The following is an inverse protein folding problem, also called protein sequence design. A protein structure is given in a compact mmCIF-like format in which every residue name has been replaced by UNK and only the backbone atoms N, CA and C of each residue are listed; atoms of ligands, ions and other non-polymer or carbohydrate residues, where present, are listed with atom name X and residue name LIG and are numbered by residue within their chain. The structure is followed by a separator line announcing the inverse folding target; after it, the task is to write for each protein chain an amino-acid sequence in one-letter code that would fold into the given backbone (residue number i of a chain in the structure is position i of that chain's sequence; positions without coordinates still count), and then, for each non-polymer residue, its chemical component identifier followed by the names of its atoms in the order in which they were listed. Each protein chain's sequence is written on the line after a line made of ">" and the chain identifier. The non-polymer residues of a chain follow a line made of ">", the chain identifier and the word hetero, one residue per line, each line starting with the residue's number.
data_IF_497871465161
#
_entry.id   IF_497871465161
#
_cell.length_a   1.000
_cell.length_b   1.000
_cell.length_c   1.000
_cell.angle_alpha   90.00
_cell.angle_beta   90.00
_cell.angle_gamma   90.00
#
_symmetry.space_group_name_H-M   'P 1'
#
loop_
_entity.id
_entity.type
_entity.pdbx_description
1 polymer ?
#
# COMPACT_ATOMS: atom_id res chain seq x y z
N UNK A 1 28.83 5.84 -13.98
CA UNK A 1 27.91 4.64 -13.99
C UNK A 1 29.07 3.45 -13.96
N UNK A 2 29.91 3.91 -14.65
CA UNK A 2 31.31 3.03 -14.56
C UNK A 2 32.35 3.17 -13.41
N UNK A 3 32.22 4.18 -13.26
CA UNK A 3 32.87 4.50 -11.73
C UNK A 3 32.39 3.59 -10.96
N UNK A 4 30.78 3.70 -10.03
CA UNK A 4 30.23 2.63 -8.99
C UNK A 4 30.02 1.18 -9.71
N UNK A 5 30.35 0.67 -10.66
CA UNK A 5 30.35 -0.39 -11.11
C UNK A 5 31.79 -1.10 -10.88
N UNK A 6 32.79 -0.50 -10.76
CA UNK A 6 34.31 -0.99 -10.93
C UNK A 6 34.44 -0.54 -9.26
N UNK A 7 33.91 0.14 -8.25
CA UNK A 7 33.57 -0.28 -6.91
C UNK A 7 33.24 -1.09 -6.70
N UNK A 8 32.36 -1.61 -6.57
CA UNK A 8 31.14 -2.90 -6.62
C UNK A 8 31.61 -4.00 -7.01
N UNK A 9 32.70 -4.61 -8.01
CA UNK A 9 33.74 -5.19 -8.26
C UNK A 9 34.75 -5.29 -7.37
N UNK A 10 35.05 -4.06 -6.66
CA UNK A 10 36.32 -4.79 -6.24
C UNK A 10 35.95 -4.48 -4.38
N UNK A 11 34.79 -4.37 -4.32
CA UNK A 11 34.50 -4.55 -2.97
C UNK A 11 34.41 -5.76 -2.34
N UNK A 12 35.08 -6.39 -0.81
CA UNK A 12 34.90 -7.39 -0.41
C UNK A 12 34.16 -8.32 -0.63
N UNK A 13 33.68 -9.67 -1.00
CA UNK A 13 33.22 -10.84 -1.47
C UNK A 13 32.79 -11.20 -0.16
N UNK A 14 31.56 -10.83 0.40
CA UNK A 14 30.85 -11.21 1.75
C UNK A 14 29.98 -10.19 1.87
N UNK A 15 28.51 -10.13 0.62
CA UNK A 15 27.05 -9.59 1.27
C UNK A 15 26.61 -10.55 2.28
N UNK A 16 25.29 -9.90 2.87
CA UNK A 16 24.48 -10.96 2.99
C UNK A 16 23.66 -11.68 1.96
N UNK A 17 23.78 -12.88 1.99
CA UNK A 17 22.85 -13.77 1.11
C UNK A 17 21.35 -13.46 0.98
N UNK A 18 20.84 -13.22 -0.20
CA UNK A 18 19.51 -12.44 -0.28
C UNK A 18 18.37 -13.54 0.28
N UNK A 19 17.46 -13.13 1.01
CA UNK A 19 16.81 -13.92 1.34
C UNK A 19 15.82 -14.08 0.20
N UNK A 20 14.82 -15.81 0.56
CA UNK A 20 13.60 -14.91 -0.45
C UNK A 20 12.92 -14.56 -0.28
N UNK A 21 12.28 -13.97 0.66
CA UNK A 21 11.67 -12.88 0.67
C UNK A 21 12.00 -11.60 -0.16
N UNK A 22 13.42 -10.77 -0.03
CA UNK A 22 14.11 -10.07 -0.63
C UNK A 22 13.90 -10.17 -2.12
N UNK A 23 14.13 -11.45 -2.65
CA UNK A 23 14.55 -12.08 -4.00
C UNK A 23 12.96 -12.01 -4.66
N UNK A 24 11.61 -12.48 -3.81
CA UNK A 24 10.44 -12.13 -4.08
C UNK A 24 9.87 -10.66 -4.42
N UNK A 25 10.03 -10.14 -2.89
CA UNK A 25 10.11 -8.57 -3.32
C UNK A 25 10.56 -7.89 -4.32
N UNK A 26 11.64 -7.98 -4.93
CA UNK A 26 12.61 -7.24 -5.82
C UNK A 26 12.11 -8.14 -7.13
N UNK A 27 11.45 -9.04 -7.62
CA UNK A 27 10.80 -9.48 -8.41
C UNK A 27 9.27 -8.81 -8.38
N UNK A 28 8.85 -8.61 -7.74
CA UNK A 28 7.57 -7.96 -8.21
C UNK A 28 7.95 -6.15 -8.58
N UNK A 29 8.77 -5.90 -7.28
CA UNK A 29 9.62 -4.43 -7.93
C UNK A 29 9.63 -4.28 -9.37
N UNK A 30 10.61 -5.33 -9.70
CA UNK A 30 11.14 -5.00 -10.97
C UNK A 30 9.65 -5.48 -12.17
N UNK A 31 8.86 -6.06 -11.90
CA UNK A 31 7.63 -6.02 -13.00
C UNK A 31 6.88 -4.47 -12.95
N UNK A 32 7.17 -3.57 -11.65
CA UNK A 32 6.03 -2.40 -11.67
C UNK A 32 7.19 -1.68 -12.86
N UNK A 33 7.91 -1.62 -13.09
CA UNK A 33 8.90 -0.86 -14.22
C UNK A 33 9.11 -1.74 -15.68
N UNK A 34 8.58 -3.08 -15.48
CA UNK A 34 8.40 -3.57 -17.04
C UNK A 34 7.48 -2.41 -17.84
N UNK A 35 7.78 -2.70 -19.52
CA UNK A 35 6.78 -1.92 -20.42
C UNK A 35 5.68 -2.39 -20.46
N UNK A 36 5.50 -3.85 -19.99
CA UNK A 36 4.40 -4.87 -20.65
C UNK A 36 4.23 -5.58 -19.45
N UNK A 37 3.32 -6.40 -19.03
CA UNK A 37 2.99 -7.20 -18.43
C UNK A 37 3.83 -9.13 -19.23
N UNK A 38 3.38 -8.94 -20.19
CA UNK A 38 4.20 -9.62 -21.29
C UNK A 38 5.59 -9.93 -21.35
N UNK A 39 6.05 -8.94 -21.36
CA UNK A 39 7.66 -9.07 -21.49
C UNK A 39 8.29 -9.73 -19.82
N UNK A 40 7.62 -9.41 -18.57
CA UNK A 40 7.88 -9.83 -17.52
C UNK A 40 7.54 -11.30 -17.46
N UNK A 41 6.27 -11.65 -17.90
CA UNK A 41 6.41 -13.33 -18.15
C UNK A 41 6.82 -14.14 -18.92
N UNK A 42 7.25 -13.49 -20.17
CA UNK A 42 8.45 -13.93 -20.91
C UNK A 42 10.01 -14.10 -19.82
N UNK A 43 10.25 -13.15 -19.58
CA UNK A 43 11.55 -12.77 -18.80
C UNK A 43 11.23 -14.22 -17.40
N UNK A 44 10.12 -14.15 -16.74
CA UNK A 44 10.14 -15.09 -15.27
C UNK A 44 9.77 -16.43 -16.05
N UNK A 45 9.17 -16.89 -17.05
CA UNK A 45 9.29 -18.14 -17.88
C UNK A 45 10.62 -18.72 -18.09
N UNK A 46 11.37 -18.02 -18.92
CA UNK A 46 12.59 -18.49 -18.98
C UNK A 46 13.63 -18.86 -18.31
N UNK A 47 13.74 -18.02 -16.85
CA UNK A 47 14.22 -17.97 -15.60
C UNK A 47 13.68 -19.70 -14.81
N UNK A 48 12.48 -19.62 -15.15
CA UNK A 48 12.13 -21.32 -14.41
C UNK A 48 12.21 -22.15 -15.46
N UNK A 49 12.37 -22.51 -16.56
CA UNK A 49 12.55 -23.15 -17.68
C UNK A 49 14.18 -23.60 -17.46
N UNK A 50 14.93 -22.41 -17.15
CA UNK A 50 16.34 -22.86 -16.39
C UNK A 50 16.51 -23.58 -15.36
N UNK A 51 15.63 -22.97 -14.50
CA UNK A 51 15.06 -23.49 -13.08
C UNK A 51 14.10 -23.79 -12.76
N UNK A 52 13.85 -25.08 -12.64
CA UNK A 52 12.16 -25.62 -12.83
C UNK A 52 11.63 -25.46 -11.51
N UNK A 53 12.48 -25.26 -10.08
CA UNK A 53 12.49 -25.16 -8.68
C UNK A 53 12.52 -23.87 -7.98
N UNK A 54 13.07 -23.33 -9.02
CA UNK A 54 12.95 -21.45 -9.00
C UNK A 54 11.64 -20.95 -8.18
N UNK A 55 11.13 -20.73 -6.65
CA UNK A 55 10.04 -20.13 -6.40
C UNK A 55 10.13 -18.91 -6.33
N UNK A 56 11.41 -17.86 -6.59
CA UNK A 56 11.00 -16.77 -7.20
C UNK A 56 10.28 -16.56 -8.79
N UNK A 57 11.22 -17.45 -9.42
CA UNK A 57 11.03 -17.24 -11.15
C UNK A 57 9.27 -17.45 -11.33
N UNK A 58 8.96 -18.42 -10.08
CA UNK A 58 7.42 -19.07 -10.35
C UNK A 58 6.35 -17.79 -9.73
N UNK A 59 6.93 -17.38 -9.01
CA UNK A 59 6.20 -16.04 -8.16
C UNK A 59 6.34 -14.76 -9.49
N UNK A 60 7.61 -14.40 -9.71
CA UNK A 60 7.29 -13.49 -10.70
C UNK A 60 6.34 -13.80 -11.88
N UNK A 61 6.87 -14.81 -12.53
CA UNK A 61 5.84 -15.42 -13.62
C UNK A 61 4.05 -15.80 -12.85
N UNK A 62 3.78 -15.97 -12.14
CA UNK A 62 2.61 -15.59 -11.31
C UNK A 62 1.86 -13.97 -11.33
N UNK A 63 2.81 -12.91 -10.82
CA UNK A 63 2.60 -11.99 -10.79
C UNK A 63 2.29 -11.13 -12.13
N UNK A 64 3.14 -11.45 -13.17
CA UNK A 64 3.27 -11.10 -14.39
C UNK A 64 1.88 -11.54 -15.41
N UNK A 65 1.59 -12.83 -15.15
CA UNK A 65 0.25 -13.45 -15.44
C UNK A 65 -1.16 -12.68 -15.30
N UNK A 66 -0.92 -12.29 -13.68
CA UNK A 66 -2.18 -11.72 -12.90
C UNK A 66 -2.00 -10.25 -13.72
N UNK A 67 -1.30 -9.41 -13.65
CA UNK A 67 -1.17 -8.06 -14.99
C UNK A 67 -1.48 -8.18 -15.70
N UNK A 68 -1.05 -9.36 -16.84
CA UNK A 68 -1.44 -9.87 -17.95
C UNK A 68 -3.07 -10.95 -18.35
N UNK A 69 -3.66 -10.50 -17.22
CA UNK A 69 -4.80 -11.19 -17.44
C UNK A 69 -4.87 -13.01 -17.44
N UNK A 70 -3.71 -13.51 -17.92
CA UNK A 70 -3.57 -14.71 -17.96
C UNK A 70 -3.54 -15.19 -16.54
N UNK A 71 -5.33 -15.82 -16.16
CA UNK A 71 -5.52 -15.72 -14.42
C UNK A 71 -5.57 -17.31 -14.02
N UNK A 72 -5.50 -18.14 -14.98
CA UNK A 72 -5.75 -19.61 -15.09
C UNK A 72 -3.94 -20.05 -14.72
N UNK A 73 -3.19 -19.31 -15.35
CA UNK A 73 -1.84 -19.88 -15.47
C UNK A 73 -1.06 -19.51 -14.33
N UNK A 74 -1.52 -18.68 -13.62
CA UNK A 74 -1.18 -18.06 -12.89
C UNK A 74 -1.96 -18.22 -11.25
N UNK A 75 -3.00 -18.98 -11.29
CA UNK A 75 -3.93 -19.73 -10.00
C UNK A 75 -2.76 -21.10 -10.44
N UNK A 76 -2.51 -21.73 -11.35
CA UNK A 76 -1.71 -23.16 -11.07
C UNK A 76 -0.06 -22.79 -10.72
N UNK A 77 0.86 -21.56 -10.84
CA UNK A 77 2.05 -21.39 -10.27
C UNK A 77 1.14 -21.04 -8.66
N UNK A 78 0.64 -20.33 -8.36
CA UNK A 78 0.35 -19.79 -7.04
C UNK A 78 0.39 -20.88 -6.06
N UNK A 79 -0.58 -21.66 -6.91
CA UNK A 79 -1.02 -23.38 -5.95
C UNK A 79 0.18 -23.97 -5.70
N UNK A 80 0.86 -24.22 -6.84
CA UNK A 80 2.37 -24.74 -6.33
C UNK A 80 3.15 -24.18 -5.10
N UNK A 81 3.22 -23.01 -5.49
CA UNK A 81 3.87 -22.00 -3.88
C UNK A 81 3.09 -22.09 -2.86
N UNK A 82 1.86 -22.00 -3.02
CA UNK A 82 0.71 -21.94 -1.39
C UNK A 82 1.26 -23.74 -1.05
N UNK A 83 1.30 -24.68 -2.09
CA UNK A 83 1.41 -26.27 -1.23
C UNK A 83 2.70 -26.05 -0.33
N UNK A 84 3.76 -25.34 -1.11
CA UNK A 84 5.14 -25.88 -0.23
C UNK A 84 5.25 -24.78 0.98
N UNK A 85 4.58 -23.80 0.65
CA UNK A 85 4.64 -22.60 1.88
C UNK A 85 3.20 -21.55 2.20
N UNK A 86 2.33 -22.52 2.72
CA UNK A 86 0.63 -22.32 2.64
C UNK A 86 0.46 -20.76 3.74
N UNK A 87 1.39 -20.36 4.54
CA UNK A 87 1.32 -19.41 5.33
C UNK A 87 2.61 -17.96 5.06
N UNK A 88 3.13 -18.72 3.42
CA UNK A 88 3.79 -16.96 3.37
C UNK A 88 3.36 -16.25 2.90
N UNK A 89 3.56 -14.74 3.47
CA UNK A 89 2.43 -13.97 3.42
C UNK A 89 2.80 -13.09 2.03
N UNK A 90 3.97 -13.13 0.99
CA UNK A 90 3.85 -12.48 -0.08
C UNK A 90 3.60 -13.58 -0.77
N UNK A 91 3.15 -14.89 -0.84
CA UNK A 91 2.31 -16.00 -1.42
C UNK A 91 0.83 -15.73 -1.58
N UNK A 92 0.54 -15.39 -0.39
CA UNK A 92 -1.03 -15.18 -0.01
C UNK A 92 -1.22 -14.11 -0.39
N UNK A 93 -0.54 -12.94 -0.22
CA UNK A 93 -0.91 -11.57 -0.90
C UNK A 93 -0.95 -11.45 -2.51
N UNK A 94 -0.11 -12.28 -3.21
CA UNK A 94 -0.23 -12.19 -5.08
C UNK A 94 -1.43 -13.27 -5.06
N UNK A 95 -2.23 -14.22 -4.13
CA UNK A 95 -3.84 -14.99 -4.20
C UNK A 95 -4.31 -14.27 -3.91
N UNK A 96 -4.50 -13.68 -3.28
CA UNK A 96 -5.39 -12.09 -3.11
C UNK A 96 -5.52 -11.29 -4.35
N UNK A 97 -4.26 -10.56 -4.98
CA UNK A 97 -4.31 -9.73 -6.08
C UNK A 97 -5.30 -11.14 -7.57
N UNK A 98 -5.01 -12.02 -7.19
CA UNK A 98 -5.38 -13.09 -8.14
C UNK A 98 -7.02 -13.32 -8.30
N UNK A 99 -7.22 -13.14 -7.11
CA UNK A 99 -8.81 -13.39 -6.18
C UNK A 99 -9.38 -12.06 -6.89
N UNK A 100 -8.78 -10.52 -6.52
CA UNK A 100 -9.76 -9.15 -6.62
C UNK A 100 -9.65 -9.38 -8.73
N UNK A 101 -8.82 -9.66 -8.87
CA UNK A 101 -8.78 -9.63 -10.54
C UNK A 101 -9.31 -10.40 -10.93
N UNK A 102 -9.82 -11.42 -10.78
CA UNK A 102 -10.80 -12.94 -11.06
C UNK A 102 -11.97 -12.39 -10.51
N UNK A 103 -12.62 -11.07 -9.84
CA UNK A 103 -13.69 -10.50 -9.28
C UNK A 103 -14.13 -11.81 -8.12
N UNK A 104 -13.33 -11.98 -7.49
CA UNK A 104 -13.56 -12.98 -6.33
C UNK A 104 -13.56 -12.38 -4.61
N UNK A 105 -14.27 -11.54 -4.54
CA UNK A 105 -13.88 -10.12 -3.77
C UNK A 105 -13.91 -11.24 -2.20
N UNK A 106 -15.18 -11.83 -1.96
CA UNK A 106 -15.41 -12.55 -0.89
C UNK A 106 -14.19 -13.60 -0.67
N UNK A 107 -13.47 -14.18 -1.44
CA UNK A 107 -12.48 -15.19 -1.19
C UNK A 107 -11.63 -14.41 -0.68
N UNK A 108 -10.75 -13.05 -1.67
CA UNK A 108 -9.49 -12.28 -1.36
C UNK A 108 -10.11 -12.45 0.38
N UNK A 109 -11.11 -11.39 0.84
CA UNK A 109 -11.68 -11.05 1.97
C UNK A 109 -11.62 -12.14 2.93
N UNK A 110 -11.85 -13.25 2.62
CA UNK A 110 -11.50 -14.30 3.51
C UNK A 110 -10.17 -14.86 4.25
N UNK A 111 -9.32 -14.67 2.90
CA UNK A 111 -7.75 -15.00 2.73
C UNK A 111 -7.19 -13.95 3.71
N UNK A 112 -7.55 -12.56 3.85
CA UNK A 112 -7.20 -11.48 4.49
C UNK A 112 -7.25 -11.43 5.65
N UNK A 113 -8.50 -12.00 6.03
CA UNK A 113 -8.62 -11.96 7.17
C UNK A 113 -8.35 -13.03 8.66
N UNK A 114 -8.29 -14.41 7.59
CA UNK A 114 -7.62 -15.20 7.84
C UNK A 114 -5.47 -14.79 8.41
N UNK A 115 -5.14 -14.35 7.20
CA UNK A 115 -3.87 -13.88 8.09
C UNK A 115 -4.04 -12.82 8.70
N UNK A 116 -4.57 -11.64 8.34
CA UNK A 116 -4.84 -10.74 9.88
C UNK A 116 -5.25 -11.26 11.79
N UNK A 117 -5.51 -12.51 11.16
CA UNK A 117 -5.94 -13.29 12.87
C UNK A 117 -4.58 -13.57 13.39
N UNK A 118 -3.67 -14.15 12.29
CA UNK A 118 -2.58 -14.20 12.53
C UNK A 118 -1.25 -13.08 13.01
N UNK A 119 -1.51 -12.16 11.89
CA UNK A 119 -0.27 -11.07 11.15
C UNK A 119 -1.29 -9.86 11.69
N UNK A 120 -1.87 -9.31 13.14
CA UNK A 120 -2.67 -8.22 13.08
C UNK A 120 -2.14 -6.92 12.98
N UNK A 121 -1.07 -6.93 13.20
CA UNK A 121 -0.10 -5.76 12.96
C UNK A 121 0.74 -5.44 11.44
N UNK A 122 0.25 -6.70 10.53
CA UNK A 122 0.89 -7.01 9.26
C UNK A 122 0.09 -5.32 8.44
N UNK A 123 1.09 -4.27 7.87
CA UNK A 123 0.79 -3.20 7.44
C UNK A 123 -0.10 -3.42 6.09
N UNK A 124 1.20 -4.12 5.25
CA UNK A 124 0.39 -4.00 3.70
C UNK A 124 -0.99 -5.80 3.55
N UNK A 125 -0.87 -6.30 4.74
CA UNK A 125 -2.87 -7.01 4.53
C UNK A 125 -3.74 -6.06 5.12
N UNK A 126 -3.33 -5.05 6.41
CA UNK A 126 -4.62 -3.91 6.64
C UNK A 126 -4.57 -3.49 5.36
N UNK A 127 -3.87 -2.51 4.50
CA UNK A 127 -3.90 -1.78 3.69
C UNK A 127 -4.93 -2.57 2.40
N UNK A 128 -4.61 -3.68 2.25
CA UNK A 128 -5.38 -5.00 1.27
C UNK A 128 -6.93 -4.85 1.76
N UNK A 129 -7.16 -5.29 3.15
CA UNK A 129 -8.03 -5.39 3.93
C UNK A 129 -9.16 -3.80 3.48
N UNK A 130 -8.74 -2.92 3.34
CA UNK A 130 -9.40 -1.61 3.41
C UNK A 130 -9.77 -1.60 2.06
N UNK A 131 -8.76 -1.88 0.87
CA UNK A 131 -8.71 -1.24 -0.73
C UNK A 131 -10.09 -2.96 -0.92
N UNK A 132 -10.27 -3.79 -0.41
CA UNK A 132 -11.16 -4.87 -0.40
C UNK A 132 -12.29 -4.27 0.07
N UNK A 133 -12.65 -3.75 1.22
CA UNK A 133 -13.99 -2.89 1.62
C UNK A 133 -14.44 -2.08 0.89
N UNK A 134 -13.62 -1.49 0.32
CA UNK A 134 -13.99 -0.04 -0.59
C UNK A 134 -14.50 -0.66 -2.24
N UNK A 135 -13.66 -1.86 -2.40
CA UNK A 135 -14.70 -2.64 -4.16
C UNK A 135 -15.52 -2.99 -3.61
N UNK A 136 -16.13 -3.30 -2.24
CA UNK A 136 -17.58 -3.76 -2.01
C UNK A 136 -18.17 -3.02 -1.68
N UNK A 137 -17.95 -1.48 -1.67
CA UNK A 137 -19.30 -0.66 -1.32
C UNK A 137 -18.95 -0.62 -0.10
N UNK A 138 -18.25 -0.98 0.96
CA UNK A 138 -18.39 -1.07 2.67
C UNK A 138 -17.42 -0.16 3.43
N UNK A 139 -17.89 1.16 2.46
CA UNK A 139 -16.58 2.49 2.77
C UNK A 139 -17.15 2.83 4.96
N UNK A 140 -18.19 2.15 5.70
CA UNK A 140 -18.13 2.23 6.66
C UNK A 140 -16.87 1.42 7.47
N UNK A 141 -17.00 -0.12 7.02
CA UNK A 141 -15.90 -0.73 7.32
C UNK A 141 -14.76 -0.07 7.33
N UNK A 142 -14.46 -0.18 5.97
CA UNK A 142 -12.92 0.67 5.53
C UNK A 142 -12.31 1.84 6.87
N UNK A 143 -13.73 2.28 7.01
CA UNK A 143 -13.10 3.77 8.13
C UNK A 143 -12.76 2.83 9.26
N UNK A 144 -13.24 2.00 10.31
CA UNK A 144 -12.88 1.17 11.27
C UNK A 144 -11.97 0.92 10.92
N UNK A 145 -11.66 0.37 10.23
CA UNK A 145 -10.10 -0.45 9.30
C UNK A 145 -9.00 0.45 10.12
N UNK A 146 -9.68 1.60 9.12
CA UNK A 146 -8.59 2.72 9.09
C UNK A 146 -8.01 3.20 10.50
N UNK A 147 -9.16 3.42 11.38
CA UNK A 147 -9.28 4.26 12.45
C UNK A 147 -8.02 3.05 13.48
N UNK A 148 -8.07 1.59 13.31
CA UNK A 148 -6.97 0.98 13.68
C UNK A 148 -5.67 1.12 13.12
N UNK A 149 -5.27 1.49 12.01
CA UNK A 149 -3.94 1.85 11.45
C UNK A 149 -3.77 3.36 11.77
N UNK A 150 -4.79 4.53 11.95
CA UNK A 150 -4.26 5.44 12.62
C UNK A 150 -3.16 5.08 14.56
N UNK A 151 -4.02 4.78 14.65
CA UNK A 151 -3.16 4.32 16.49
C UNK A 151 -2.26 4.00 16.37
N UNK A 152 -1.67 3.06 15.27
CA UNK A 152 -0.21 2.35 15.37
C UNK A 152 0.30 3.30 14.22
N UNK A 153 -0.10 4.02 13.59
CA UNK A 153 0.60 4.60 12.36
C UNK A 153 0.03 6.67 12.04
N UNK A 154 0.43 6.84 13.17
CA UNK A 154 -0.57 8.57 13.38
C UNK A 154 0.34 9.50 12.36
N UNK A 155 1.42 9.38 12.12
CA UNK A 155 2.32 10.30 11.70
C UNK A 155 2.85 9.66 9.83
N UNK A 156 1.63 8.18 9.81
CA UNK A 156 1.62 8.27 8.28
C UNK A 156 0.99 8.54 6.99
N UNK A 157 1.68 9.33 5.83
CA UNK A 157 0.91 9.78 4.75
C UNK A 157 -0.16 9.38 3.95
N UNK A 158 0.59 8.09 4.08
CA UNK A 158 -0.60 7.17 2.87
C UNK A 158 -2.09 6.69 3.58
N UNK A 159 -1.83 6.85 4.78
CA UNK A 159 -2.81 6.31 6.25
C UNK A 159 -4.03 7.43 5.89
N UNK A 160 -3.83 8.76 6.15
CA UNK A 160 -4.20 9.64 6.21
C UNK A 160 -5.25 9.95 4.79
N UNK A 161 -4.46 9.71 3.49
CA UNK A 161 -4.70 9.84 2.16
C UNK A 161 -6.05 9.10 2.08
N UNK A 162 -5.56 7.88 2.30
CA UNK A 162 -7.19 6.63 2.31
C UNK A 162 -8.07 7.09 3.64
N UNK A 163 -7.80 7.68 4.53
CA UNK A 163 -8.96 7.89 4.96
C UNK A 163 -9.28 8.74 4.63
N UNK A 164 -8.95 10.00 4.01
CA UNK A 164 -9.45 11.00 3.04
C UNK A 164 -10.52 10.58 1.84
N UNK A 165 -10.26 9.77 1.71
CA UNK A 165 -10.29 8.72 -0.08
C UNK A 165 -12.03 8.24 0.66
N UNK A 166 -12.08 7.60 1.88
CA UNK A 166 -12.83 6.22 2.43
C UNK A 166 -14.42 7.50 3.12
N UNK A 167 -13.65 8.15 3.34
CA UNK A 167 -14.62 9.44 3.99
C UNK A 167 -14.90 9.96 2.79
N UNK A 168 -14.57 10.27 2.14
CA UNK A 168 -14.70 10.87 0.65
C UNK A 168 -16.13 10.04 0.04
N UNK A 169 -15.96 9.11 -0.04
CA UNK A 169 -17.18 7.47 -0.35
C UNK A 169 -18.17 7.53 0.31
N UNK A 170 -17.98 7.50 1.45
CA UNK A 170 -18.77 7.70 2.51
C UNK A 170 -19.48 9.00 3.00
N UNK A 171 -19.35 10.14 1.60
CA UNK A 171 -20.25 11.39 2.06
C UNK A 171 -19.84 12.28 2.89
N UNK A 172 -18.79 11.76 4.27
CA UNK A 172 -18.61 12.34 4.97
C UNK A 172 -17.15 13.40 4.68
N UNK A 173 -18.38 14.88 4.32
CA UNK A 173 -17.10 15.90 3.57
C UNK A 173 -16.26 16.71 4.49
N UNK A 174 -16.85 16.53 5.32
CA UNK A 174 -15.84 17.60 6.72
C UNK A 174 -14.59 16.98 7.15
N UNK A 175 -15.20 15.42 7.37
CA UNK A 175 -13.91 14.19 7.57
C UNK A 175 -13.10 14.28 6.38
N UNK A 176 -13.26 13.91 5.46
CA UNK A 176 -12.56 14.22 4.22
C UNK A 176 -11.47 15.15 4.58
N UNK A 177 -11.90 16.52 4.54
CA UNK A 177 -11.08 17.67 4.26
C UNK A 177 -10.09 17.51 5.46
N UNK A 178 -10.99 17.29 6.77
CA UNK A 178 -9.72 17.39 7.54
C UNK A 178 -8.78 16.22 7.81
N UNK A 179 -8.94 14.86 7.17
CA UNK A 179 -7.74 13.96 6.72
C UNK A 179 -6.73 14.67 5.32
N UNK A 180 -7.62 15.24 4.62
CA UNK A 180 -6.64 15.78 3.71
C UNK A 180 -5.83 16.86 4.26
N UNK A 181 -6.18 17.42 5.64
CA UNK A 181 -5.78 18.48 6.01
C UNK A 181 -4.47 17.80 6.53
N UNK A 182 -4.42 16.63 7.18
CA UNK A 182 -3.50 16.07 8.34
C UNK A 182 -2.38 15.17 7.30
N UNK A 183 -2.71 14.59 6.15
CA UNK A 183 -2.06 14.65 4.80
C UNK A 183 -1.69 15.75 4.39
N UNK A 184 -1.23 16.48 3.89
CA UNK A 184 -0.77 17.69 3.44
C UNK A 184 -0.20 18.15 4.67
N UNK A 185 -0.08 18.46 6.06
CA UNK A 185 0.72 18.77 7.29
C UNK A 185 1.97 18.09 7.20
N UNK A 186 1.54 16.28 7.26
CA UNK A 186 3.15 15.01 7.29
C UNK A 186 3.52 15.37 5.68
N UNK A 187 3.13 16.03 5.20
CA UNK A 187 4.16 15.83 3.63
C UNK A 187 4.61 17.77 3.59
N UNK A 188 4.69 18.19 4.43
CA UNK A 188 4.91 19.93 4.47
C UNK A 188 4.10 20.55 3.81
N UNK A 189 3.33 20.31 3.29
CA UNK A 189 2.51 21.39 2.31
C UNK A 189 1.46 22.16 3.50
N UNK A 190 1.89 22.80 4.34
CA UNK A 190 1.33 23.39 5.66
C UNK A 190 -0.17 24.56 4.82
N UNK A 191 0.03 24.65 3.56
CA UNK A 191 -0.88 25.89 3.40
C UNK A 191 -2.01 25.23 2.36
N UNK A 192 -1.75 24.06 2.10
CA UNK A 192 -2.65 23.11 1.34
C UNK A 192 -3.16 22.46 2.62
N UNK A 193 -2.68 22.06 3.56
CA UNK A 193 -3.21 21.69 5.21
C UNK A 193 -4.28 22.66 6.03
N UNK A 194 -3.73 24.27 5.74
CA UNK A 194 -4.58 25.05 6.39
C UNK A 194 -6.23 25.26 5.08
N UNK A 195 -5.98 25.31 4.12
CA UNK A 195 -6.86 25.17 3.14
C UNK A 195 -7.97 24.47 3.41
N UNK A 196 -7.33 23.07 3.58
CA UNK A 196 -7.96 21.80 3.36
C UNK A 196 -9.20 22.40 4.79
N UNK A 197 -8.39 22.14 5.78
CA UNK A 197 -9.50 22.97 7.39
C UNK A 197 -10.39 24.35 6.80
N UNK A 198 -10.38 25.16 6.25
CA UNK A 198 -10.82 26.22 5.54
C UNK A 198 -12.10 25.42 5.05
N UNK A 199 -12.20 25.18 4.34
CA UNK A 199 -13.28 23.87 3.63
C UNK A 199 -14.12 23.15 4.89
N UNK A 200 -13.29 22.40 5.84
CA UNK A 200 -14.21 21.60 7.11
C UNK A 200 -14.96 22.85 7.59
N UNK A 201 -13.96 23.95 7.99
CA UNK A 201 -14.74 24.87 8.91
C UNK A 201 -16.06 25.26 8.23
N UNK A 202 -15.88 26.15 6.72
CA UNK A 202 -17.39 26.19 5.99
C UNK A 202 -18.16 24.99 6.04
N UNK A 203 -18.11 24.26 6.36
CA UNK A 203 -19.05 22.69 5.74
C UNK A 203 -19.73 22.53 7.11
N UNK A 204 -18.82 22.94 8.34
CA UNK A 204 -18.97 22.59 9.56
C UNK A 204 -20.80 23.70 9.78
N UNK A 205 -20.38 24.84 9.57
CA UNK A 205 -21.53 25.43 9.48
C UNK A 205 -21.54 26.24 10.94
N UNK A 206 -22.72 25.69 11.46
CA UNK A 206 -23.26 26.19 13.15
C UNK A 206 -22.91 25.22 14.09
N UNK A 207 -22.04 24.47 14.04
CA UNK A 207 -21.65 23.24 14.19
C UNK A 207 -20.28 24.15 15.52
N UNK A 208 -20.87 24.67 16.31
CA UNK A 208 -19.52 25.14 17.01
C UNK A 208 -18.71 24.80 17.73
N UNK A 209 -18.67 23.52 18.25
CA UNK A 209 -17.74 22.37 18.85
C UNK A 209 -16.93 22.06 17.88
N UNK A 210 -17.39 21.59 16.61
CA UNK A 210 -16.67 21.19 15.55
C UNK A 210 -15.47 22.19 14.72
N UNK A 211 -16.15 23.17 14.88
CA UNK A 211 -15.84 24.83 14.33
C UNK A 211 -14.36 25.14 15.24
N UNK A 212 -14.82 24.74 16.45
CA UNK A 212 -13.43 25.51 17.73
C UNK A 212 -12.25 24.28 16.58
N UNK A 213 -12.40 23.39 17.38
CA UNK A 213 -11.40 22.13 17.04
C UNK A 213 -10.84 22.23 15.93
N UNK A 214 -11.34 22.61 14.37
CA UNK A 214 -10.62 22.60 13.15
C UNK A 214 -9.72 24.26 13.84
N UNK A 215 -10.55 25.11 14.18
CA UNK A 215 -9.48 26.47 14.43
C UNK A 215 -8.37 26.43 15.23
N UNK A 216 -8.42 25.41 16.11
CA UNK A 216 -7.61 24.74 17.16
C UNK A 216 -6.22 24.53 15.92
N UNK A 217 -6.89 22.82 15.65
CA UNK A 217 -5.81 22.86 14.75
C UNK A 217 -5.17 23.54 13.14
N UNK A 218 -6.35 24.57 13.07
CA UNK A 218 -5.70 25.31 11.94
C UNK A 218 -4.37 26.40 12.61
N UNK A 219 -4.70 26.65 14.04
CA UNK A 219 -3.62 27.84 14.80
C UNK A 219 -2.35 26.90 14.92
N UNK A 220 -2.46 25.39 15.01
CA UNK A 220 -1.23 24.63 14.99
C UNK A 220 -0.26 24.67 14.12
N UNK A 221 -1.03 24.45 12.77
CA UNK A 221 -0.60 24.22 11.73
C UNK A 221 0.44 24.98 10.96
N UNK A 222 -0.95 26.91 11.48
CA UNK A 222 0.24 27.97 11.11
C UNK A 222 1.59 28.02 11.56
N UNK A 223 1.22 27.66 13.23
CA UNK A 223 2.67 27.66 14.00
C UNK A 223 3.88 26.88 13.69
N UNK A 224 3.54 25.99 13.22
CA UNK A 224 4.07 24.72 12.37
C UNK A 224 5.14 25.33 11.51
N UNK A 225 4.27 26.03 10.05
CA UNK A 225 4.54 26.98 8.98
C UNK A 225 5.90 27.67 9.55
N UNK A 226 5.28 28.52 10.43
CA UNK A 226 6.09 29.75 11.00
C UNK A 226 7.43 28.91 11.22
N UNK A 227 7.82 27.86 12.15
CA UNK A 227 8.91 27.57 12.90
C UNK A 227 9.74 26.86 11.75
N UNK A 228 9.07 26.04 10.57
CA UNK A 228 9.80 25.52 9.73
C UNK A 228 10.23 26.45 8.86
N UNK A 229 9.69 28.40 8.51
CA UNK A 229 10.22 29.05 7.44
C UNK A 229 11.24 29.64 8.28
N UNK A 230 11.28 30.11 9.63
CA UNK A 230 12.25 30.41 10.82
C UNK A 230 13.99 29.91 10.41
N UNK A 231 13.24 28.28 10.65
CA UNK A 231 14.82 27.59 10.35
C UNK A 231 15.63 27.35 8.97
N UNK A 232 14.49 27.52 8.10
CA UNK A 232 15.05 28.03 6.74
C UNK A 232 15.51 29.08 5.95
N UNK A 233 15.19 30.06 6.77
CA UNK A 233 15.79 31.11 6.73
C UNK A 233 16.78 31.92 7.58
#
# INVERSE_FOLDING_TARGET
>A
IADTRNRAEQAPQGGIEDTLRYQLIRARVQLIYEETPGLGAKRFRALLDENPKSDVARYGLAIAQIKGGQLNEARENLKQLLAKAPNEIIYNLAQVDLDITNNRLPDAQSRVDRLLTQYPGNYPLNQVRVDLLLKQNRAADAEKALEGLLKSRPDDPDVWYQVAETRGLSGNIIGLHQARAEYFALVGDYRQAIQQLDFAKRKAGSNFPLSSRIDARQRELMEQERMVKDMMG
#
